data_IF_736750377823
#
_entry.id   IF_736750377823
#
_cell.length_a   1.000
_cell.length_b   1.000
_cell.length_c   1.000
_cell.angle_alpha   90.00
_cell.angle_beta   90.00
_cell.angle_gamma   90.00
#
_symmetry.space_group_name_H-M   'P 1'
#
loop_
_entity.id
_entity.type
_entity.pdbx_description
1 polymer ?
#
# COMPACT_ATOMS: atom_id res chain seq x y z
N UNK A 1 -31.71 -47.13 -29.04
CA UNK A 1 -31.78 -47.05 -27.85
C UNK A 1 -30.35 -46.10 -27.74
N UNK A 2 -30.00 -44.91 -28.68
CA UNK A 2 -29.08 -44.00 -28.44
C UNK A 2 -29.04 -43.00 -27.83
N UNK A 3 -28.51 -41.83 -27.19
CA UNK A 3 -28.16 -40.81 -26.29
C UNK A 3 -28.13 -40.58 -24.77
N UNK A 4 -27.51 -41.57 -24.38
CA UNK A 4 -27.47 -41.34 -22.54
C UNK A 4 -26.01 -41.22 -22.17
N UNK A 5 -24.92 -41.06 -23.36
CA UNK A 5 -23.41 -40.59 -23.24
C UNK A 5 -22.82 -38.97 -23.53
N UNK A 6 -24.23 -38.24 -23.79
CA UNK A 6 -23.63 -37.10 -24.43
C UNK A 6 -23.53 -35.50 -23.69
N UNK A 7 -24.33 -35.72 -22.50
CA UNK A 7 -24.63 -35.07 -21.48
C UNK A 7 -23.47 -34.82 -20.38
N UNK A 8 -22.89 -35.71 -20.52
CA UNK A 8 -21.63 -35.95 -19.26
C UNK A 8 -20.77 -34.70 -19.42
N UNK A 9 -20.14 -34.70 -21.11
CA UNK A 9 -18.53 -34.28 -20.94
C UNK A 9 -19.57 -32.45 -21.13
N UNK A 10 -20.37 -31.68 -20.82
CA UNK A 10 -20.94 -30.46 -20.89
C UNK A 10 -20.49 -30.36 -19.66
N UNK A 11 -20.94 -31.05 -18.51
CA UNK A 11 -20.48 -30.94 -17.51
C UNK A 11 -18.97 -30.65 -16.87
N UNK A 12 -18.68 -31.52 -17.57
CA UNK A 12 -16.94 -32.03 -17.62
C UNK A 12 -15.83 -30.58 -17.93
N UNK A 13 -16.53 -29.85 -19.53
CA UNK A 13 -16.37 -28.32 -19.65
C UNK A 13 -16.52 -27.27 -19.20
N UNK A 14 -17.99 -27.48 -18.26
CA UNK A 14 -18.28 -26.48 -17.21
C UNK A 14 -17.22 -26.57 -16.00
N UNK A 15 -16.74 -27.72 -15.76
CA UNK A 15 -16.10 -28.09 -14.50
C UNK A 15 -14.63 -28.05 -14.29
N UNK A 16 -13.75 -28.01 -15.19
CA UNK A 16 -12.27 -27.27 -15.37
C UNK A 16 -12.15 -26.15 -16.50
N UNK A 17 -13.10 -25.25 -15.97
CA UNK A 17 -12.33 -23.96 -16.22
C UNK A 17 -11.00 -23.73 -15.18
N UNK A 18 -10.17 -24.63 -14.87
CA UNK A 18 -8.75 -23.70 -13.23
C UNK A 18 -8.56 -22.78 -14.67
N UNK A 19 -8.69 -21.75 -15.42
CA UNK A 19 -7.95 -20.73 -16.01
C UNK A 19 -7.69 -19.84 -14.44
N UNK A 20 -6.99 -19.29 -14.19
CA UNK A 20 -6.51 -18.01 -13.14
C UNK A 20 -7.87 -17.35 -13.56
N UNK A 21 -9.06 -17.13 -12.97
CA UNK A 21 -10.40 -16.49 -12.50
C UNK A 21 -9.41 -15.61 -11.65
N UNK A 22 -9.88 -14.39 -12.54
CA UNK A 22 -9.26 -13.19 -12.14
C UNK A 22 -7.91 -12.97 -11.86
N UNK A 23 -7.22 -12.52 -13.02
CA UNK A 23 -5.94 -11.96 -12.68
C UNK A 23 -5.72 -10.87 -12.31
N UNK A 24 -4.82 -10.28 -10.97
CA UNK A 24 -4.84 -9.72 -10.74
C UNK A 24 -3.05 -9.38 -11.25
N UNK A 25 -3.79 -8.09 -11.28
CA UNK A 25 -2.36 -7.83 -12.98
C UNK A 25 -1.36 -6.82 -11.73
N UNK A 26 -0.28 -7.68 -12.01
CA UNK A 26 1.24 -7.27 -11.31
C UNK A 26 1.70 -5.82 -12.11
N UNK A 27 1.35 -4.77 -11.40
CA UNK A 27 1.88 -3.02 -11.98
C UNK A 27 3.02 -3.26 -11.92
N UNK A 28 4.00 -2.89 -13.06
CA UNK A 28 5.24 -2.32 -12.53
C UNK A 28 5.63 -1.13 -12.43
N UNK A 29 6.85 -0.73 -11.88
CA UNK A 29 7.26 0.16 -11.11
C UNK A 29 7.81 1.57 -12.05
N UNK A 30 6.97 2.45 -12.75
CA UNK A 30 7.00 2.90 -13.62
C UNK A 30 8.10 4.34 -13.13
N UNK A 31 8.55 5.40 -13.58
CA UNK A 31 9.19 6.33 -13.41
C UNK A 31 8.30 7.38 -12.44
N UNK A 32 6.66 7.49 -12.92
CA UNK A 32 5.85 8.80 -12.22
C UNK A 32 5.58 7.84 -11.00
N UNK A 33 5.51 6.17 -10.65
CA UNK A 33 5.48 5.63 -9.28
C UNK A 33 6.53 6.25 -8.68
N UNK A 34 7.75 5.96 -9.07
CA UNK A 34 9.26 6.28 -8.42
C UNK A 34 8.91 8.02 -7.63
N UNK A 35 8.63 8.71 -8.63
CA UNK A 35 8.58 9.88 -8.42
C UNK A 35 7.16 10.42 -6.92
N UNK A 36 6.09 9.72 -7.28
CA UNK A 36 5.68 9.85 -5.85
C UNK A 36 5.76 9.36 -4.92
N UNK A 37 6.52 7.93 -4.79
CA UNK A 37 7.61 7.32 -3.37
C UNK A 37 8.29 8.04 -2.77
N UNK A 38 9.56 9.21 -4.01
CA UNK A 38 10.41 10.18 -3.86
C UNK A 38 9.55 11.21 -2.30
N UNK A 39 8.98 11.72 -3.08
CA UNK A 39 7.87 12.65 -2.62
C UNK A 39 7.33 12.05 -1.01
N UNK A 40 6.73 10.88 -1.29
CA UNK A 40 6.30 10.58 -0.04
C UNK A 40 6.94 10.45 0.84
N UNK A 41 8.98 9.71 0.64
CA UNK A 41 9.82 9.56 1.25
C UNK A 41 10.07 11.22 2.18
N UNK A 42 10.37 12.27 0.78
CA UNK A 42 10.64 13.74 1.50
C UNK A 42 9.83 13.97 2.92
N UNK A 43 8.37 13.68 2.26
CA UNK A 43 7.13 14.38 3.40
C UNK A 43 7.44 13.63 4.58
N UNK A 44 7.78 12.21 4.73
CA UNK A 44 7.79 11.44 6.27
C UNK A 44 9.61 12.09 7.02
N UNK A 45 10.56 12.69 5.90
CA UNK A 45 11.94 12.89 6.67
C UNK A 45 11.42 14.65 7.23
N UNK A 46 10.76 15.49 6.01
CA UNK A 46 9.95 16.72 6.86
C UNK A 46 9.58 16.56 8.11
N UNK A 47 8.75 15.63 8.54
CA UNK A 47 7.75 15.45 9.23
C UNK A 47 8.38 15.13 10.67
N UNK A 48 9.78 14.28 10.41
CA UNK A 48 10.63 13.57 11.59
C UNK A 48 11.17 14.46 12.23
N UNK A 49 11.66 15.58 10.93
CA UNK A 49 12.82 16.64 11.03
C UNK A 49 11.98 18.12 11.98
N UNK A 50 11.18 18.18 12.09
CA UNK A 50 9.97 19.06 12.88
C UNK A 50 9.48 18.32 14.14
N UNK A 51 9.02 17.24 13.78
CA UNK A 51 8.83 16.28 15.70
C UNK A 51 10.04 16.29 16.22
N UNK A 52 11.41 16.38 15.59
CA UNK A 52 12.58 16.32 16.01
C UNK A 52 13.17 17.83 16.62
N UNK A 53 12.62 18.74 16.13
CA UNK A 53 12.81 19.94 16.51
C UNK A 53 12.26 20.36 17.49
N UNK A 54 10.91 19.83 17.59
CA UNK A 54 9.75 20.43 18.38
C UNK A 54 10.28 19.66 20.19
N UNK A 55 10.77 18.67 19.64
CA UNK A 55 11.07 17.58 20.79
C UNK A 55 12.53 18.24 21.36
N UNK A 56 13.33 18.75 21.34
CA UNK A 56 14.08 19.35 21.53
C UNK A 56 14.01 20.66 22.26
N UNK A 57 13.56 21.86 21.93
CA UNK A 57 12.68 22.65 21.51
C UNK A 57 11.73 22.83 23.14
N UNK A 58 11.74 22.03 23.68
CA UNK A 58 10.49 21.54 24.98
C UNK A 58 10.85 21.89 26.39
N UNK A 59 12.26 22.58 26.33
CA UNK A 59 12.81 22.90 27.64
C UNK A 59 12.68 24.33 27.93
N UNK A 60 11.61 24.73 28.35
CA UNK A 60 11.30 26.17 28.96
C UNK A 60 12.15 26.25 30.32
N UNK A 61 13.38 27.11 30.16
CA UNK A 61 13.89 27.36 31.33
C UNK A 61 13.24 27.48 32.60
N UNK A 62 13.35 27.02 33.57
CA UNK A 62 12.57 27.86 34.41
C UNK A 62 12.96 29.55 34.61
N UNK A 63 11.69 30.36 34.25
CA UNK A 63 11.61 31.72 34.56
C UNK A 63 11.77 31.83 36.04
N UNK A 64 12.84 32.07 36.65
CA UNK A 64 12.87 33.25 38.30
C UNK A 64 13.47 33.90 37.94
N UNK A 65 11.88 34.72 37.63
CA UNK A 65 12.00 36.09 37.83
C UNK A 65 12.39 36.89 39.04
N UNK A 66 13.42 37.94 39.24
CA UNK A 66 13.94 37.75 40.13
C UNK A 66 13.58 39.30 40.30
N UNK A 67 12.08 39.78 40.84
CA UNK A 67 12.39 41.46 41.64
C UNK A 67 12.97 41.36 42.59
N UNK A 68 13.94 42.29 42.55
CA UNK A 68 14.83 42.69 44.05
C UNK A 68 14.67 44.63 43.39
#
# INVERSE_FOLDING_TARGET
>A
MGGALWGTRVMEIVKKHDSGGLVWKRIKLTTTRKANAKKRLLRVWQNEAVLKACSQSSAPAPATANNS
#
